data_IF_836414248669
#
_entry.id   IF_836414248669
#
_cell.length_a   1.000
_cell.length_b   1.000
_cell.length_c   1.000
_cell.angle_alpha   90.00
_cell.angle_beta   90.00
_cell.angle_gamma   90.00
#
_symmetry.space_group_name_H-M   'P 1'
#
loop_
_entity.id
_entity.type
_entity.pdbx_description
1 polymer ?
#
# COMPACT_ATOMS: atom_id res chain seq x y z
N UNK A 1 -15.80 0.61 -32.32
CA UNK A 1 -15.56 1.62 -31.67
C UNK A 1 -14.41 1.41 -31.29
N UNK A 2 -13.38 2.40 -31.02
CA UNK A 2 -11.37 1.57 -30.18
C UNK A 2 -12.19 2.88 -28.98
N UNK A 3 -11.86 2.33 -27.53
CA UNK A 3 -12.50 2.85 -26.70
C UNK A 3 -10.80 3.59 -26.28
N UNK A 4 -10.48 4.22 -25.79
CA UNK A 4 -9.67 4.88 -24.49
C UNK A 4 -9.42 3.94 -23.41
N UNK A 5 -8.57 4.06 -22.82
CA UNK A 5 -8.26 3.34 -21.46
C UNK A 5 -9.13 3.91 -20.58
N UNK A 6 -9.17 4.81 -20.48
CA UNK A 6 -10.40 5.60 -19.26
C UNK A 6 -11.92 5.54 -19.59
N UNK A 7 -11.82 5.68 -21.15
CA UNK A 7 -13.65 5.18 -21.07
C UNK A 7 -14.26 3.98 -21.42
N UNK A 8 -12.94 3.18 -21.79
CA UNK A 8 -13.19 1.60 -21.31
C UNK A 8 -13.74 1.18 -20.23
N UNK A 9 -12.77 1.71 -18.97
CA UNK A 9 -12.88 1.71 -17.10
C UNK A 9 -13.91 1.95 -16.96
N UNK A 10 -14.63 3.53 -17.52
CA UNK A 10 -15.61 3.97 -16.91
C UNK A 10 -16.81 3.49 -17.47
N UNK A 11 -16.73 3.12 -18.86
CA UNK A 11 -18.10 2.51 -19.35
C UNK A 11 -18.38 0.91 -18.94
N UNK A 12 -17.30 0.48 -18.55
CA UNK A 12 -17.20 -1.02 -17.10
C UNK A 12 -17.66 -1.03 -16.38
N UNK A 13 -17.29 0.26 -15.18
CA UNK A 13 -17.51 0.63 -14.02
C UNK A 13 -19.20 0.99 -13.98
N UNK A 14 -19.62 1.77 -14.98
CA UNK A 14 -21.10 1.99 -15.32
C UNK A 14 -21.79 0.26 -15.67
N UNK A 15 -21.44 -0.59 -15.97
CA UNK A 15 -22.22 -1.22 -16.70
C UNK A 15 -22.64 -1.51 -18.14
N UNK A 16 -21.71 -0.36 -18.73
CA UNK A 16 -22.03 0.02 -20.18
C UNK A 16 -21.18 -1.28 -21.21
N UNK A 17 -21.87 -1.59 -22.88
CA UNK A 17 -21.11 -2.19 -23.30
C UNK A 17 -19.63 -1.60 -23.72
N UNK A 18 -18.48 -2.94 -23.63
CA UNK A 18 -17.25 -2.13 -24.00
C UNK A 18 -16.52 -3.09 -25.25
N UNK A 19 -15.37 -2.73 -25.82
CA UNK A 19 -15.16 -3.77 -26.85
C UNK A 19 -14.16 -4.89 -26.29
N UNK A 20 -13.81 -4.30 -25.34
CA UNK A 20 -13.02 -5.42 -24.05
C UNK A 20 -13.45 -5.46 -23.03
N UNK A 21 -13.00 -6.55 -22.44
CA UNK A 21 -12.57 -6.13 -20.18
C UNK A 21 -11.48 -5.06 -20.64
N UNK A 22 -11.58 -4.24 -18.96
CA UNK A 22 -9.97 -3.43 -18.77
C UNK A 22 -9.18 -4.98 -18.09
N UNK A 23 -7.98 -4.53 -18.35
CA UNK A 23 -7.18 -5.43 -17.57
C UNK A 23 -5.92 -4.61 -17.33
N UNK A 24 -5.62 -5.24 -16.57
CA UNK A 24 -4.57 -4.98 -15.34
C UNK A 24 -3.84 -5.98 -14.62
N UNK A 25 -2.33 -5.43 -14.30
CA UNK A 25 -1.48 -6.40 -13.35
C UNK A 25 -0.69 -5.79 -12.83
N UNK A 26 -0.46 -6.34 -11.56
CA UNK A 26 0.72 -5.42 -11.01
C UNK A 26 1.92 -6.27 -10.32
N UNK A 27 3.26 -6.10 -9.84
CA UNK A 27 4.37 -6.47 -9.02
C UNK A 27 4.53 -5.47 -8.01
N UNK A 28 5.66 -6.29 -6.81
CA UNK A 28 6.48 -5.84 -6.68
C UNK A 28 7.99 -5.34 -7.17
N UNK A 29 8.14 -4.31 -6.97
CA UNK A 29 9.37 -3.74 -7.32
C UNK A 29 10.47 -3.68 -6.06
N UNK A 30 10.44 -4.90 -5.01
CA UNK A 30 10.75 -4.79 -3.96
C UNK A 30 12.14 -3.45 -3.24
N UNK A 31 13.12 -3.24 -4.43
CA UNK A 31 14.38 -2.65 -4.06
C UNK A 31 14.15 -1.43 -4.70
N UNK A 32 13.58 -1.12 -5.43
CA UNK A 32 13.43 0.07 -6.38
C UNK A 32 12.25 0.84 -5.72
N UNK A 33 10.92 0.29 -4.86
CA UNK A 33 9.98 1.00 -3.91
C UNK A 33 10.45 1.16 -2.56
N UNK A 34 11.67 1.24 -2.32
CA UNK A 34 12.40 1.61 -1.66
C UNK A 34 12.43 3.27 -1.17
N UNK A 35 12.60 3.74 -1.99
CA UNK A 35 12.23 5.37 -2.55
C UNK A 35 11.31 5.60 -3.12
N UNK A 36 10.80 7.15 -3.25
CA UNK A 36 9.84 7.35 -3.96
C UNK A 36 10.43 7.44 -5.47
N UNK A 37 11.32 7.79 -6.00
CA UNK A 37 12.38 8.00 -7.31
C UNK A 37 11.86 6.90 -8.02
N UNK A 38 12.16 5.45 -7.37
CA UNK A 38 12.30 3.98 -7.99
C UNK A 38 10.70 3.57 -8.01
N UNK A 39 9.94 3.63 -7.25
CA UNK A 39 8.61 3.59 -7.30
C UNK A 39 7.80 4.23 -8.66
N UNK A 40 8.20 5.74 -8.42
CA UNK A 40 7.38 6.17 -9.79
C UNK A 40 7.80 5.56 -10.78
N UNK A 41 9.28 5.09 -11.28
CA UNK A 41 9.73 5.23 -12.33
C UNK A 41 9.33 3.69 -12.30
N UNK A 42 9.43 2.65 -11.48
CA UNK A 42 9.15 1.27 -11.73
C UNK A 42 7.86 1.13 -12.19
N UNK A 43 6.77 1.70 -11.73
CA UNK A 43 5.15 2.15 -12.12
C UNK A 43 4.99 2.44 -13.20
N UNK A 44 5.57 3.66 -13.71
CA UNK A 44 5.22 4.28 -15.22
C UNK A 44 6.44 3.54 -16.21
N UNK A 45 7.18 2.68 -16.14
CA UNK A 45 8.01 2.18 -17.07
C UNK A 45 7.37 0.91 -16.77
N UNK A 46 6.51 0.04 -15.64
CA UNK A 46 5.60 -1.31 -16.19
C UNK A 46 4.26 -0.76 -17.10
N UNK A 47 3.82 0.14 -16.65
CA UNK A 47 2.54 0.45 -17.46
C UNK A 47 3.16 0.84 -19.40
N UNK A 48 3.69 1.54 -19.26
CA UNK A 48 4.61 2.09 -20.50
C UNK A 48 5.02 0.99 -21.31
N UNK A 49 5.81 -0.44 -20.41
CA UNK A 49 5.84 -1.82 -21.44
C UNK A 49 4.67 -2.31 -21.77
N UNK A 50 4.04 -2.31 -20.98
CA UNK A 50 2.76 -3.37 -21.65
C UNK A 50 1.27 -2.66 -21.54
N UNK A 51 1.47 -1.58 -21.34
CA UNK A 51 0.04 -0.62 -21.69
C UNK A 51 -1.31 -1.38 -21.24
N UNK A 52 -0.87 -1.56 -19.92
CA UNK A 52 -2.11 -1.92 -19.05
C UNK A 52 -3.38 -1.09 -19.20
N UNK A 53 -4.64 -0.74 -19.39
CA UNK A 53 -6.08 -0.26 -19.16
C UNK A 53 -6.09 0.50 -17.77
N UNK A 54 -5.57 0.21 -16.51
CA UNK A 54 -5.39 1.05 -15.43
C UNK A 54 -4.11 0.62 -14.58
N UNK A 55 -3.56 1.35 -14.08
CA UNK A 55 -2.60 1.05 -13.23
C UNK A 55 -3.33 0.66 -11.67
N UNK A 56 -2.37 -0.12 -10.96
CA UNK A 56 -2.54 -0.31 -9.36
C UNK A 56 -1.18 -0.41 -9.32
N UNK A 57 -1.42 0.92 -8.43
CA UNK A 57 0.24 1.77 -7.67
C UNK A 57 0.15 0.75 -5.96
N UNK A 58 1.38 -0.47 -6.13
CA UNK A 58 1.50 -1.02 -5.53
C UNK A 58 2.61 -0.78 -4.57
N UNK A 59 3.05 0.04 -3.89
CA UNK A 59 4.04 0.56 -2.68
C UNK A 59 4.37 -0.99 -2.32
N UNK A 60 5.52 -0.74 -1.34
CA UNK A 60 6.19 -1.67 -0.75
C UNK A 60 4.91 -2.14 0.26
N UNK A 61 4.42 -2.81 0.80
CA UNK A 61 3.34 -3.23 1.89
C UNK A 61 3.53 -2.53 3.36
N UNK A 62 4.66 -2.44 3.64
CA UNK A 62 5.58 -1.48 5.06
C UNK A 62 5.30 0.01 5.39
N UNK A 63 5.26 0.43 4.06
CA UNK A 63 5.19 2.10 4.06
C UNK A 63 4.91 2.71 5.35
N UNK A 64 3.31 2.35 5.28
CA UNK A 64 2.34 2.55 6.67
C UNK A 64 2.52 2.13 8.49
N UNK A 65 3.93 1.54 8.14
CA UNK A 65 4.01 1.24 9.50
C UNK A 65 5.39 1.76 10.15
N UNK A 66 6.45 1.86 8.96
CA UNK A 66 7.83 1.85 9.03
C UNK A 66 7.88 3.12 9.84
N UNK A 67 6.85 4.35 9.72
CA UNK A 67 7.23 5.62 10.77
C UNK A 67 6.61 5.10 12.12
N UNK A 68 6.22 4.42 12.92
CA UNK A 68 6.46 3.73 13.74
C UNK A 68 6.99 2.93 14.71
N UNK A 69 8.11 2.71 13.75
CA UNK A 69 9.44 1.86 13.89
C UNK A 69 9.66 0.31 13.38
N UNK A 70 8.21 -0.14 12.59
CA UNK A 70 8.73 -1.04 12.04
C UNK A 70 9.83 -1.19 11.39
N UNK A 71 10.93 -2.40 11.12
CA UNK A 71 12.13 -2.29 10.51
C UNK A 71 11.95 -3.68 9.66
N UNK A 72 12.87 -3.72 8.28
CA UNK A 72 12.54 -4.69 7.39
C UNK A 72 14.22 -5.29 7.41
N UNK A 73 13.93 -6.20 6.62
CA UNK A 73 15.57 -6.61 6.01
C UNK A 73 14.91 -7.38 4.44
N UNK A 74 16.14 -6.78 3.86
CA UNK A 74 15.49 -7.29 2.48
C UNK A 74 16.95 -8.58 1.96
N UNK A 75 16.51 -9.29 1.40
CA UNK A 75 16.63 -10.41 0.89
C UNK A 75 17.55 -10.37 -0.09
N UNK A 76 18.86 -11.20 -0.38
CA UNK A 76 19.97 -10.77 -1.59
C UNK A 76 18.84 -11.25 -2.89
N UNK A 77 18.04 -11.35 -3.11
CA UNK A 77 17.14 -11.83 -4.37
C UNK A 77 15.96 -10.76 -4.49
N UNK A 78 16.00 -9.68 -5.57
CA UNK A 78 15.31 -8.64 -5.84
C UNK A 78 14.05 -8.85 -6.09
N UNK A 79 13.79 -10.14 -5.83
CA UNK A 79 12.27 -10.39 -6.19
C UNK A 79 11.55 -10.85 -4.99
N UNK A 80 11.95 -11.51 -3.76
CA UNK A 80 11.71 -11.95 -2.58
C UNK A 80 11.18 -10.62 -2.08
N UNK A 81 10.32 -10.56 -1.05
CA UNK A 81 9.47 -10.18 0.35
C UNK A 81 10.68 -9.34 0.90
N UNK A 82 10.77 -8.24 1.44
CA UNK A 82 11.09 -7.84 3.08
C UNK A 82 10.66 -8.26 4.00
N UNK A 83 11.38 -9.27 5.06
CA UNK A 83 11.01 -9.92 5.98
C UNK A 83 11.20 -8.98 7.32
N UNK A 84 9.87 -9.03 7.66
CA UNK A 84 9.97 -8.32 9.59
C UNK A 84 11.09 -8.82 10.51
N UNK A 85 11.78 -7.88 10.66
CA UNK A 85 12.96 -7.49 11.52
C UNK A 85 12.66 -6.97 13.09
N UNK A 86 11.72 -5.68 13.10
CA UNK A 86 11.65 -5.25 14.76
C UNK A 86 10.19 -5.07 14.07
N UNK A 87 8.92 -5.27 15.41
CA UNK A 87 8.04 -4.69 15.53
C UNK A 87 8.10 -3.75 16.94
N UNK A 88 7.44 -2.16 17.13
CA UNK A 88 7.29 -1.70 17.83
C UNK A 88 6.22 -2.12 19.59
N UNK A 89 5.82 -3.04 18.93
CA UNK A 89 4.19 -3.40 20.20
C UNK A 89 4.40 -4.80 20.20
N UNK A 90 5.26 -4.97 21.41
CA UNK A 90 5.80 -6.23 22.32
C UNK A 90 4.60 -6.59 23.64
N UNK A 91 3.82 -5.38 23.86
CA UNK A 91 3.03 -5.39 25.22
C UNK A 91 1.96 -4.71 25.29
N UNK A 92 0.98 -4.79 25.33
CA UNK A 92 -1.00 -3.94 25.36
C UNK A 92 -0.65 -2.64 25.85
N UNK A 93 0.31 -2.14 26.85
CA UNK A 93 0.33 -1.11 26.95
C UNK A 93 1.01 0.09 26.11
N UNK A 94 1.89 -0.58 25.21
CA UNK A 94 2.62 -0.28 23.90
C UNK A 94 1.32 0.87 22.73
N UNK A 95 0.55 0.23 23.08
CA UNK A 95 -0.20 0.93 22.10
C UNK A 95 -0.72 2.39 22.45
N UNK A 96 -0.66 2.49 23.70
CA UNK A 96 -1.16 4.13 24.10
C UNK A 96 -0.07 4.71 23.89
N UNK A 97 1.25 4.53 23.49
CA UNK A 97 2.52 5.15 22.54
C UNK A 97 2.20 5.33 21.93
N UNK A 98 1.68 4.95 20.66
CA UNK A 98 1.87 5.10 19.15
C UNK A 98 1.40 6.82 18.94
N UNK A 99 1.68 7.38 18.33
CA UNK A 99 1.80 8.95 18.08
C UNK A 99 1.41 8.89 16.97
N UNK A 100 -0.07 9.44 16.69
CA UNK A 100 -0.67 9.93 15.85
C UNK A 100 -0.05 10.85 14.22
N UNK A 101 0.75 10.03 13.52
CA UNK A 101 1.51 10.21 12.30
C UNK A 101 1.00 11.53 11.46
N UNK A 102 1.55 12.19 10.73
CA UNK A 102 1.45 12.92 9.86
C UNK A 102 1.61 12.34 8.22
N UNK A 103 0.12 12.56 7.56
CA UNK A 103 -0.28 12.27 6.52
C UNK A 103 0.62 12.80 5.34
N UNK A 104 1.74 13.79 5.53
CA UNK A 104 2.37 14.53 5.16
C UNK A 104 3.86 14.45 4.88
N UNK A 105 4.72 13.88 5.92
CA UNK A 105 5.75 13.85 6.72
C UNK A 105 5.82 11.90 6.42
N UNK A 106 7.53 12.02 6.75
CA UNK A 106 7.59 10.72 6.67
C UNK A 106 7.66 9.53 5.47
N UNK A 107 7.70 8.50 5.39
CA UNK A 107 7.19 7.46 4.55
C UNK A 107 5.84 7.33 4.32
N UNK A 108 4.93 8.26 4.49
CA UNK A 108 3.20 8.79 4.35
C UNK A 108 3.38 9.65 3.47
N UNK A 109 4.13 10.49 3.56
CA UNK A 109 4.60 11.92 2.78
C UNK A 109 5.42 11.88 1.82
N UNK A 110 6.48 10.96 1.84
CA UNK A 110 6.96 9.96 0.53
C UNK A 110 5.75 9.60 -0.48
N UNK A 111 5.01 8.91 0.04
CA UNK A 111 4.09 8.19 -0.95
C UNK A 111 3.21 9.10 -1.50
N UNK A 112 2.74 10.28 -1.04
CA UNK A 112 1.68 11.04 -1.21
C UNK A 112 2.55 11.73 -2.47
N UNK A 113 3.78 11.85 -2.49
CA UNK A 113 4.96 12.65 -3.31
C UNK A 113 4.93 11.69 -4.72
N UNK A 114 5.32 10.42 -4.58
CA UNK A 114 4.95 9.33 -5.08
C UNK A 114 3.78 9.03 -6.42
N UNK A 115 2.55 8.98 -5.53
CA UNK A 115 1.49 9.18 -6.08
C UNK A 115 1.01 10.45 -6.90
N UNK A 116 1.70 11.87 -6.17
CA UNK A 116 1.41 12.72 -7.44
C UNK A 116 2.14 13.04 -8.57
N UNK A 117 3.48 12.36 -8.68
CA UNK A 117 4.40 11.93 -9.71
C UNK A 117 3.84 11.18 -10.64
N UNK A 118 3.67 10.12 -10.16
CA UNK A 118 2.76 8.74 -11.01
C UNK A 118 1.59 9.27 -11.39
N UNK A 119 0.48 10.60 -10.89
CA UNK A 119 -0.66 11.12 -11.70
C UNK A 119 0.12 11.67 -12.68
N UNK A 120 1.11 12.37 -12.80
CA UNK A 120 1.27 13.71 -13.88
C UNK A 120 2.28 12.99 -14.83
N UNK A 121 3.14 11.72 -14.49
CA UNK A 121 3.22 10.73 -15.60
C UNK A 121 2.44 10.33 -16.34
N UNK A 122 1.29 9.82 -15.61
CA UNK A 122 -0.17 9.30 -16.45
C UNK A 122 -1.07 10.02 -17.40
N UNK A 123 -0.30 11.36 -17.10
CA UNK A 123 -1.35 12.44 -18.64
C UNK A 123 -2.55 12.46 -18.41
N UNK A 124 -3.25 11.73 -17.53
CA UNK A 124 -4.79 11.60 -17.97
C UNK A 124 -5.49 10.54 -19.01
N UNK A 125 -4.33 9.38 -19.15
CA UNK A 125 -4.76 8.65 -20.27
C UNK A 125 -4.80 7.30 -19.43
N UNK A 126 -4.05 7.12 -18.75
CA UNK A 126 -4.10 5.89 -17.53
C UNK A 126 -5.16 5.83 -16.48
N UNK A 127 -6.24 5.71 -15.56
CA UNK A 127 -7.00 5.12 -14.87
C UNK A 127 -5.57 5.04 -13.90
N UNK A 128 -5.62 5.13 -12.69
CA UNK A 128 -5.30 4.35 -11.28
C UNK A 128 -5.93 4.21 -9.82
N UNK A 129 -5.29 2.93 -9.41
CA UNK A 129 -6.08 2.77 -8.18
C UNK A 129 -5.03 2.17 -6.83
N UNK A 130 -4.76 2.78 -5.95
CA UNK A 130 -4.09 2.48 -4.51
C UNK A 130 -4.13 1.67 -4.04
N UNK A 131 -3.52 1.02 -3.42
CA UNK A 131 -3.97 -0.32 -2.30
C UNK A 131 -3.72 0.56 -0.68
N UNK A 132 -4.46 0.50 0.02
CA UNK A 132 -5.05 1.18 1.53
C UNK A 132 -5.08 -0.37 1.94
N UNK A 133 -4.30 -0.25 3.27
CA UNK A 133 -4.58 -1.39 4.03
C UNK A 133 -5.60 -0.74 5.36
N UNK A 134 -6.70 -1.68 5.76
CA UNK A 134 -7.53 -1.53 6.75
C UNK A 134 -6.40 -1.40 8.43
N UNK A 135 -7.31 -0.92 9.42
CA UNK A 135 -6.81 -0.30 10.58
C UNK A 135 -6.32 -1.84 11.35
N UNK A 136 -7.42 -2.75 11.47
CA UNK A 136 -6.81 -4.12 11.57
C UNK A 136 -5.40 -5.15 11.09
N UNK A 137 -5.36 -4.80 9.85
CA UNK A 137 -4.32 -4.89 9.15
C UNK A 137 -2.69 -4.49 9.42
N UNK A 138 -3.06 -3.27 9.88
CA UNK A 138 -1.84 -2.20 9.95
C UNK A 138 -1.30 -2.81 11.78
N UNK A 139 -2.49 -2.84 12.76
CA UNK A 139 -2.41 -3.30 13.99
C UNK A 139 -1.65 -4.23 14.31
N UNK A 140 -2.01 -5.64 12.99
CA UNK A 140 -1.08 -6.75 13.01
C UNK A 140 0.14 -6.47 12.40
N UNK A 141 1.06 -6.06 11.93
CA UNK A 141 1.78 -5.57 11.44
C UNK A 141 2.70 -4.93 11.96
N UNK A 142 2.21 -4.18 13.14
CA UNK A 142 2.89 -3.11 14.47
C UNK A 142 3.60 -4.26 15.28
N UNK A 143 2.73 -5.74 15.63
CA UNK A 143 2.90 -6.35 16.85
C UNK A 143 3.76 -7.09 16.33
N UNK A 144 3.91 -7.79 14.94
CA UNK A 144 5.33 -8.92 14.90
C UNK A 144 5.06 -10.02 14.56
N UNK A 145 3.95 -10.74 15.56
CA UNK A 145 3.79 -12.19 15.08
C UNK A 145 2.24 -12.35 15.69
N UNK A 146 1.61 -13.01 14.48
CA UNK A 146 -0.07 -13.45 14.60
C UNK A 146 -0.60 -13.76 15.70
N UNK A 147 0.30 -14.93 16.57
CA UNK A 147 -0.03 -14.86 18.01
C UNK A 147 -0.17 -13.89 18.98
N UNK A 148 0.76 -13.18 19.16
CA UNK A 148 0.59 -12.00 19.66
C UNK A 148 0.02 -10.94 19.40
N UNK A 149 -0.31 -10.62 18.15
CA UNK A 149 -1.67 -9.96 17.90
C UNK A 149 -3.26 -10.45 18.28
N UNK A 150 -2.85 -12.13 18.18
CA UNK A 150 -4.34 -12.27 18.38
C UNK A 150 -4.79 -12.53 19.89
N UNK A 151 -3.40 -12.75 20.40
CA UNK A 151 -4.04 -12.60 22.07
C UNK A 151 -4.29 -10.91 22.30
N UNK A 152 -3.70 -10.09 21.83
CA UNK A 152 -4.33 -8.54 22.05
C UNK A 152 -5.58 -8.27 21.75
N UNK A 153 -5.84 -8.84 20.35
CA UNK A 153 -7.40 -8.64 19.77
C UNK A 153 -8.12 -9.27 20.88
N UNK A 154 -7.88 -10.43 21.38
CA UNK A 154 -8.66 -11.69 22.30
C UNK A 154 -9.11 -10.33 24.15
N UNK A 155 -8.00 -9.84 24.29
CA UNK A 155 -8.08 -9.02 25.77
C UNK A 155 -8.81 -8.13 24.85
N UNK A 156 -8.48 -7.04 24.08
CA UNK A 156 -9.12 -6.25 23.95
C UNK A 156 -10.80 -6.66 23.59
N UNK A 157 -10.89 -7.37 22.77
CA UNK A 157 -12.48 -8.41 23.14
C UNK A 157 -13.36 -8.10 23.87
N UNK A 158 -12.84 -8.38 25.01
CA UNK A 158 -13.18 -8.78 26.35
C UNK A 158 -13.12 -7.42 26.82
N UNK A 159 -12.31 -6.24 26.96
CA UNK A 159 -12.77 -4.87 27.56
C UNK A 159 -13.27 -4.09 26.24
N UNK A 160 -13.91 -4.33 25.63
CA UNK A 160 -14.94 -3.45 25.06
C UNK A 160 -14.50 -2.27 25.07
N UNK A 161 -14.66 -1.18 26.27
CA UNK A 161 -14.76 0.00 26.72
C UNK A 161 -13.04 0.50 26.11
N UNK A 162 -12.10 -0.39 25.37
CA UNK A 162 -11.05 0.36 25.23
C UNK A 162 -10.93 0.45 23.87
N UNK A 163 -11.89 -0.10 22.83
CA UNK A 163 -11.47 -0.37 21.77
C UNK A 163 -12.14 0.62 20.57
N UNK A 164 -12.36 1.87 21.84
CA UNK A 164 -13.01 3.26 21.19
C UNK A 164 -11.81 3.95 21.17
N UNK A 165 -10.87 3.63 20.71
CA UNK A 165 -9.33 4.51 20.14
C UNK A 165 -8.69 3.94 19.07
N UNK A 166 -8.99 2.55 18.37
CA UNK A 166 -8.53 2.36 17.57
C UNK A 166 -9.52 2.34 16.59
#
# INVERSE_FOLDING_TARGET
MKYTKVERVKATLNGEPVDRPPVSLWRHFYREEVSTQGLVDSMLGFQNRYGWDFMKVNPRAQYHVEDWGVTFEYPSDPNEAPIPAKAPITSLEQWDYLETLSPTKGNLGKHIDALNRISKGLKNEVPFIMTVFNPISIAGQLVGSEETFLSHLQYISHHSTELQFL
#
